data_IF_746333474553
#
_entry.id   IF_746333474553
#
_cell.length_a   1.000
_cell.length_b   1.000
_cell.length_c   1.000
_cell.angle_alpha   90.00
_cell.angle_beta   90.00
_cell.angle_gamma   90.00
#
_symmetry.space_group_name_H-M   'P 1'
#
loop_
_entity.id
_entity.type
_entity.pdbx_description
1 polymer ?
#
# COMPACT_ATOMS: atom_id res chain seq x y z
N UNK A 1 -16.06 -29.95 23.89
CA UNK A 1 -16.89 -29.15 23.27
C UNK A 1 -16.07 -28.19 22.67
N UNK A 2 -15.90 -27.61 21.30
CA UNK A 2 -14.91 -26.54 20.87
C UNK A 2 -15.58 -25.71 20.58
N UNK A 3 -15.42 -24.51 21.18
CA UNK A 3 -15.80 -23.11 21.33
C UNK A 3 -15.08 -22.54 19.60
N UNK A 4 -15.68 -22.67 18.70
CA UNK A 4 -15.20 -21.83 17.67
C UNK A 4 -14.65 -20.72 17.86
N UNK A 5 -13.74 -20.04 17.98
CA UNK A 5 -13.32 -18.62 17.81
C UNK A 5 -13.73 -17.54 17.22
N UNK A 6 -14.69 -17.14 17.26
CA UNK A 6 -15.04 -16.04 16.62
C UNK A 6 -14.30 -14.76 15.68
N UNK A 7 -13.43 -14.78 14.65
CA UNK A 7 -12.33 -14.04 14.31
C UNK A 7 -13.03 -13.25 14.45
N UNK A 8 -12.98 -12.35 15.10
CA UNK A 8 -13.09 -11.05 15.77
C UNK A 8 -11.93 -9.90 14.85
N UNK A 9 -12.20 -9.22 14.29
CA UNK A 9 -10.92 -7.96 14.16
C UNK A 9 -11.37 -6.69 14.94
N UNK A 10 -10.64 -6.68 15.67
CA UNK A 10 -10.37 -5.05 16.47
C UNK A 10 -9.67 -4.19 16.04
N UNK A 11 -9.97 -3.17 15.95
CA UNK A 11 -8.99 -1.62 16.14
C UNK A 11 -8.76 -1.38 17.48
N UNK A 12 -7.06 -1.01 17.38
CA UNK A 12 -6.61 -0.80 18.69
C UNK A 12 -7.19 0.35 19.58
N UNK A 13 -7.93 0.84 18.94
CA UNK A 13 -8.81 2.20 19.84
C UNK A 13 -9.96 1.29 20.93
N UNK A 14 -10.08 0.58 19.90
CA UNK A 14 -11.89 -0.42 20.61
C UNK A 14 -11.49 -1.00 21.77
N UNK A 15 -10.15 -1.91 21.53
CA UNK A 15 -9.53 -2.83 22.63
C UNK A 15 -9.78 -2.39 24.41
N UNK A 16 -9.57 -1.05 24.44
CA UNK A 16 -9.96 -0.26 25.57
C UNK A 16 -10.57 -0.30 26.42
N UNK A 17 -11.74 -0.46 25.62
CA UNK A 17 -13.27 0.08 26.02
C UNK A 17 -14.25 -1.38 25.99
N UNK A 18 -14.06 -2.44 25.30
CA UNK A 18 -15.00 -3.42 24.34
C UNK A 18 -14.39 -4.85 25.08
N UNK A 19 -13.27 -4.70 24.92
CA UNK A 19 -12.26 -6.66 25.13
C UNK A 19 -12.78 -6.96 26.40
N UNK A 20 -12.96 -8.23 27.05
CA UNK A 20 -13.50 -8.93 28.32
C UNK A 20 -13.15 -10.20 27.46
N UNK A 21 -12.74 -10.77 28.81
CA UNK A 21 -12.60 -12.40 28.78
C UNK A 21 -13.84 -13.12 28.66
N UNK A 22 -14.10 -14.13 28.03
CA UNK A 22 -15.70 -14.72 27.29
C UNK A 22 -15.37 -15.40 28.68
N UNK A 23 -15.04 -16.13 29.60
CA UNK A 23 -14.50 -16.43 31.07
C UNK A 23 -15.04 -15.32 32.48
N UNK A 24 -15.00 -14.16 32.03
CA UNK A 24 -15.22 -13.31 33.21
C UNK A 24 -14.30 -13.01 34.01
N UNK A 25 -13.13 -13.83 33.81
CA UNK A 25 -11.78 -13.86 35.27
C UNK A 25 -10.99 -12.61 34.59
N UNK A 26 -10.68 -11.77 34.00
CA UNK A 26 -9.72 -11.31 34.49
C UNK A 26 -10.13 -9.67 33.40
N UNK A 27 -10.40 -8.46 33.67
CA UNK A 27 -9.37 -7.39 32.34
C UNK A 27 -8.35 -7.20 31.95
N UNK A 28 -7.22 -8.50 32.74
CA UNK A 28 -6.00 -8.25 31.94
C UNK A 28 -5.31 -9.23 30.32
N UNK A 29 -5.72 -8.22 29.62
CA UNK A 29 -5.30 -8.79 28.21
C UNK A 29 -3.94 -8.41 28.12
N UNK A 30 -3.31 -9.59 27.17
CA UNK A 30 -1.89 -9.58 26.72
C UNK A 30 -2.05 -9.48 25.37
N UNK A 31 -1.01 -8.33 24.28
CA UNK A 31 -0.97 -8.46 22.82
C UNK A 31 0.24 -9.12 22.47
N UNK A 32 0.41 -10.12 22.05
CA UNK A 32 1.61 -10.33 21.44
C UNK A 32 1.36 -11.29 20.28
N UNK A 33 1.87 -10.76 19.00
CA UNK A 33 1.92 -10.77 17.68
C UNK A 33 0.85 -10.57 17.14
N UNK A 34 -0.05 -9.10 17.65
CA UNK A 34 -1.37 -9.11 16.81
C UNK A 34 -2.33 -9.85 17.43
N UNK A 35 -1.96 -10.98 18.36
CA UNK A 35 -2.92 -11.79 18.82
C UNK A 35 -3.18 -11.32 20.45
N UNK A 36 -4.53 -10.98 20.42
CA UNK A 36 -5.04 -10.75 21.67
C UNK A 36 -5.35 -11.81 22.69
N UNK A 37 -5.10 -12.04 23.95
CA UNK A 37 -5.43 -12.97 24.53
C UNK A 37 -5.55 -12.57 25.98
N UNK A 38 -6.57 -13.18 26.68
CA UNK A 38 -6.36 -13.13 28.12
C UNK A 38 -4.96 -13.70 28.96
N UNK A 39 -4.70 -13.19 29.80
CA UNK A 39 -3.24 -13.41 30.85
C UNK A 39 -3.76 -14.27 31.47
N UNK A 40 -4.49 -14.62 31.87
CA UNK A 40 -4.91 -16.00 33.33
C UNK A 40 -5.35 -17.22 32.24
N UNK A 41 -5.92 -16.87 31.68
CA UNK A 41 -6.39 -18.09 31.06
C UNK A 41 -6.24 -18.54 29.61
N UNK A 42 -5.32 -17.36 28.90
CA UNK A 42 -4.75 -17.94 27.56
C UNK A 42 -5.57 -17.83 26.44
N UNK A 43 -7.15 -17.86 26.77
CA UNK A 43 -7.74 -17.66 25.39
C UNK A 43 -7.72 -16.52 24.72
N UNK A 44 -7.54 -17.11 23.08
CA UNK A 44 -7.23 -15.85 22.31
C UNK A 44 -8.70 -15.51 22.09
N UNK A 45 -9.06 -14.00 22.23
CA UNK A 45 -9.86 -13.33 22.45
C UNK A 45 -10.26 -12.67 20.87
N UNK A 46 -9.09 -12.16 19.86
CA UNK A 46 -9.48 -12.00 18.87
C UNK A 46 -7.87 -11.56 17.71
N UNK A 47 -7.76 -10.95 17.02
CA UNK A 47 -6.54 -10.47 16.33
C UNK A 47 -6.85 -9.04 16.13
N UNK A 48 -5.87 -8.20 16.25
CA UNK A 48 -5.33 -6.97 15.87
C UNK A 48 -5.50 -6.90 14.55
N UNK A 49 -5.93 -5.99 13.77
CA UNK A 49 -5.61 -6.04 12.08
C UNK A 49 -4.44 -5.51 12.00
N UNK A 50 -3.37 -5.56 10.93
CA UNK A 50 -2.38 -4.97 10.97
C UNK A 50 -3.19 -3.51 10.19
N UNK A 51 -2.62 -2.44 10.91
CA UNK A 51 -2.86 -1.01 10.61
C UNK A 51 -1.64 -1.04 9.79
N UNK A 52 -1.71 -0.25 8.23
CA UNK A 52 -0.65 -0.30 7.80
C UNK A 52 0.06 0.88 8.31
N UNK A 53 1.37 0.50 8.14
CA UNK A 53 2.76 2.06 8.98
C UNK A 53 2.45 3.08 8.45
N UNK A 54 1.58 3.63 7.68
CA UNK A 54 1.57 4.93 7.09
C UNK A 54 0.21 5.50 6.85
N UNK A 55 -1.22 4.31 8.07
CA UNK A 55 -2.53 4.93 8.29
C UNK A 55 -3.43 4.10 6.48
N UNK A 56 -2.45 3.79 5.76
CA UNK A 56 -3.03 3.90 4.23
C UNK A 56 -4.51 2.97 4.26
N UNK A 57 -5.51 3.54 3.90
CA UNK A 57 -6.81 2.57 3.98
C UNK A 57 -7.11 2.27 2.44
N UNK A 58 -7.40 1.11 2.07
CA UNK A 58 -7.68 0.35 1.23
C UNK A 58 -8.52 0.94 0.45
N UNK A 59 -9.24 1.30 -0.65
CA UNK A 59 -10.47 2.17 -0.91
C UNK A 59 -11.27 1.13 -2.16
N UNK A 60 -12.47 1.20 -2.69
CA UNK A 60 -12.93 0.79 -3.71
C UNK A 60 -14.12 1.81 -4.48
N UNK A 61 -13.06 2.20 -5.79
CA UNK A 61 -13.40 3.01 -6.96
C UNK A 61 -13.83 1.75 -8.12
N UNK A 62 -15.05 2.08 -8.74
CA UNK A 62 -15.24 1.89 -9.84
C UNK A 62 -15.14 -0.05 -9.97
N UNK A 63 -15.58 -0.60 -8.84
CA UNK A 63 -14.96 -2.11 -8.81
C UNK A 63 -13.90 -2.84 -8.58
N UNK A 64 -12.96 -1.84 -8.47
CA UNK A 64 -11.09 -2.15 -8.18
C UNK A 64 -10.75 -1.45 -6.81
N UNK A 65 -10.38 -2.38 -5.84
CA UNK A 65 -9.79 -2.25 -4.59
C UNK A 65 -8.30 -1.70 -5.22
N UNK A 66 -7.70 -0.17 -4.25
CA UNK A 66 -6.75 0.49 -4.24
C UNK A 66 -6.12 0.15 -2.53
N UNK A 67 -4.97 0.03 -3.00
CA UNK A 67 -4.14 0.38 -1.52
C UNK A 67 -4.29 1.81 -0.58
N UNK A 68 -4.41 2.42 -1.33
CA UNK A 68 -4.60 3.62 -0.74
C UNK A 68 -5.48 4.31 -1.27
N UNK A 69 -6.29 5.57 -0.67
CA UNK A 69 -7.33 6.35 -1.32
C UNK A 69 -6.47 7.57 -2.48
N UNK A 70 -5.19 7.61 -2.14
CA UNK A 70 -4.35 8.53 -2.72
C UNK A 70 -4.20 7.75 -4.40
N UNK A 71 -4.05 6.70 -4.68
CA UNK A 71 -3.73 5.81 -6.24
C UNK A 71 -5.42 5.94 -6.08
N UNK A 72 -6.18 5.69 -5.22
CA UNK A 72 -7.35 5.79 -6.49
C UNK A 72 -8.00 7.19 -6.76
N UNK A 73 -7.31 7.97 -5.95
CA UNK A 73 -7.47 9.66 -6.97
C UNK A 73 -6.98 9.60 -8.14
N UNK A 74 -5.83 8.79 -8.31
CA UNK A 74 -5.17 9.04 -9.49
C UNK A 74 -5.52 8.20 -10.27
N UNK A 75 -6.29 7.18 -10.05
CA UNK A 75 -7.32 6.36 -10.93
C UNK A 75 -8.31 7.11 -11.40
N UNK A 76 -8.88 7.65 -10.66
CA UNK A 76 -9.94 8.65 -11.39
C UNK A 76 -9.53 9.52 -12.11
N UNK A 77 -8.74 9.75 -11.57
CA UNK A 77 -7.67 11.36 -12.77
C UNK A 77 -7.68 10.39 -14.12
N UNK A 78 -7.02 9.56 -14.14
CA UNK A 78 -6.74 8.68 -15.73
C UNK A 78 -7.94 8.29 -16.26
N UNK A 79 -8.75 8.29 -15.26
CA UNK A 79 -10.08 7.44 -16.33
C UNK A 79 -10.94 8.68 -16.91
N UNK A 80 -10.52 10.14 -16.30
CA UNK A 80 -10.91 11.32 -16.60
C UNK A 80 -10.49 11.73 -18.02
N UNK A 81 -8.71 11.27 -18.09
CA UNK A 81 -8.08 11.74 -18.93
C UNK A 81 -8.38 10.75 -20.30
N UNK A 82 -8.79 9.50 -19.90
CA UNK A 82 -8.92 8.59 -21.32
C UNK A 82 -10.18 9.02 -21.42
N UNK A 83 -11.34 9.47 -20.62
CA UNK A 83 -12.60 9.61 -21.35
C UNK A 83 -12.44 11.23 -22.27
N UNK A 84 -11.67 11.97 -21.99
CA UNK A 84 -11.07 13.11 -22.59
C UNK A 84 -10.24 12.96 -24.05
N UNK A 85 -10.03 11.64 -24.03
CA UNK A 85 -9.10 11.12 -25.30
C UNK A 85 -7.31 11.70 -25.27
N UNK A 86 -7.08 11.82 -24.00
CA UNK A 86 -5.88 12.05 -23.51
C UNK A 86 -4.74 11.30 -23.62
N UNK A 87 -5.32 10.15 -23.30
CA UNK A 87 -4.52 8.85 -22.77
C UNK A 87 -5.57 7.80 -23.63
N UNK A 88 -4.70 6.82 -24.52
CA UNK A 88 -5.36 5.62 -24.70
C UNK A 88 -6.41 4.64 -23.86
N UNK A 89 -5.44 3.89 -22.81
CA UNK A 89 -6.02 3.54 -21.71
C UNK A 89 -5.25 3.19 -20.62
N UNK A 90 -5.42 2.93 -19.95
CA UNK A 90 -4.50 2.24 -18.51
C UNK A 90 -4.70 1.43 -17.81
N UNK A 91 -3.55 0.12 -17.55
CA UNK A 91 -3.46 -0.79 -15.96
C UNK A 91 -2.92 -0.69 -14.92
N UNK A 92 -3.48 -1.13 -13.85
CA UNK A 92 -3.25 -0.97 -12.94
C UNK A 92 -2.13 -1.74 -12.41
N UNK A 93 -1.48 -1.50 -11.11
CA UNK A 93 -0.06 -2.82 -10.68
C UNK A 93 0.28 -3.31 -11.81
N UNK A 94 0.87 -2.81 -12.54
CA UNK A 94 1.77 -3.46 -13.89
C UNK A 94 3.16 -3.96 -12.66
N UNK A 95 3.81 -5.14 -13.41
CA UNK A 95 4.65 -6.04 -13.03
C UNK A 95 5.77 -5.63 -13.89
N UNK A 96 7.07 -4.88 -13.42
CA UNK A 96 8.28 -4.78 -13.91
C UNK A 96 8.84 -5.95 -13.44
N UNK A 97 9.56 -7.13 -14.07
CA UNK A 97 10.99 -7.84 -13.83
C UNK A 97 12.23 -7.59 -14.15
N UNK A 98 13.08 -8.52 -13.88
CA UNK A 98 14.29 -8.52 -14.77
C UNK A 98 15.40 -8.84 -13.65
N UNK A 99 16.44 -9.08 -14.22
CA UNK A 99 18.15 -9.62 -13.39
C UNK A 99 18.61 -8.46 -13.66
N UNK A 100 19.83 -7.94 -12.59
CA UNK A 100 20.99 -7.54 -12.46
C UNK A 100 21.69 -7.98 -12.74
N UNK A 101 22.87 -7.80 -13.32
CA UNK A 101 24.28 -8.55 -13.90
C UNK A 101 25.28 -8.65 -13.13
N UNK A 102 26.24 -9.13 -12.66
CA UNK A 102 27.41 -9.19 -12.43
C UNK A 102 28.77 -7.93 -13.78
N UNK A 103 29.63 -8.10 -13.17
CA UNK A 103 30.42 -7.55 -14.12
C UNK A 103 31.10 -8.53 -15.30
N UNK A 104 30.66 -10.02 -14.84
CA UNK A 104 31.16 -11.06 -15.77
C UNK A 104 29.70 -11.28 -16.72
N UNK A 105 28.75 -10.80 -16.57
CA UNK A 105 27.35 -10.74 -17.46
C UNK A 105 26.90 -11.79 -16.82
N UNK A 106 26.79 -12.32 -15.76
CA UNK A 106 26.37 -13.15 -15.39
C UNK A 106 25.44 -12.97 -14.11
N UNK A 107 24.08 -13.94 -14.26
CA UNK A 107 22.84 -12.65 -13.35
C UNK A 107 23.12 -12.66 -11.79
N UNK A 108 23.05 -11.74 -11.54
CA UNK A 108 23.45 -11.44 -9.79
C UNK A 108 22.26 -11.67 -9.03
N UNK A 109 21.03 -11.16 -9.37
CA UNK A 109 19.77 -11.43 -8.45
C UNK A 109 18.86 -10.47 -9.10
N UNK A 110 17.63 -11.47 -9.34
CA UNK A 110 16.25 -11.12 -10.01
C UNK A 110 15.93 -9.55 -9.00
N UNK A 111 14.83 -9.02 -9.81
CA UNK A 111 14.09 -7.30 -9.15
C UNK A 111 12.95 -7.95 -9.91
N UNK A 112 11.90 -7.22 -9.03
CA UNK A 112 10.85 -6.76 -8.91
C UNK A 112 9.82 -5.75 -8.60
N UNK A 113 8.98 -4.91 -9.42
CA UNK A 113 8.73 -3.90 -8.97
C UNK A 113 7.69 -3.63 -9.73
N UNK A 114 6.37 -3.51 -8.56
CA UNK A 114 4.67 -3.01 -9.02
C UNK A 114 4.31 -2.10 -9.37
N UNK A 115 4.87 -1.27 -10.24
CA UNK A 115 4.21 -0.23 -11.01
C UNK A 115 3.04 0.07 -10.50
N UNK A 116 2.37 1.69 -9.73
CA UNK A 116 0.75 2.08 -9.40
C UNK A 116 -0.14 1.47 -11.15
N UNK A 117 0.80 2.26 -11.85
CA UNK A 117 -0.17 2.21 -13.24
C UNK A 117 0.91 1.91 -14.60
N UNK A 118 0.32 2.10 -15.73
CA UNK A 118 1.38 2.00 -17.10
C UNK A 118 -0.18 2.41 -18.14
N UNK A 119 0.13 3.29 -18.08
CA UNK A 119 -0.55 4.31 -19.27
C UNK A 119 -0.06 4.05 -20.69
N UNK A 120 -1.21 4.17 -21.39
CA UNK A 120 -0.96 3.71 -23.16
C UNK A 120 -0.92 5.36 -23.86
N UNK A 121 -0.29 5.52 -23.87
CA UNK A 121 -0.21 7.11 -24.92
C UNK A 121 -0.56 7.09 -26.38
N UNK A 122 -0.76 8.10 -26.36
CA UNK A 122 -1.77 7.78 -27.91
C UNK A 122 -0.76 7.59 -28.94
N UNK A 123 0.10 8.36 -28.79
CA UNK A 123 1.77 7.74 -29.88
C UNK A 123 2.14 6.58 -29.67
N UNK A 124 1.49 5.69 -28.65
CA UNK A 124 1.92 4.43 -28.73
C UNK A 124 2.93 3.81 -27.84
N UNK A 125 3.60 5.03 -27.13
CA UNK A 125 4.10 4.89 -25.97
C UNK A 125 3.55 4.78 -24.78
N UNK A 126 4.35 3.91 -24.24
CA UNK A 126 4.00 3.76 -22.60
C UNK A 126 4.92 4.77 -21.30
N UNK A 127 3.68 5.09 -20.49
CA UNK A 127 4.24 5.97 -18.89
C UNK A 127 3.63 5.08 -17.70
N UNK A 128 4.79 4.51 -17.14
CA UNK A 128 4.66 4.23 -15.42
C UNK A 128 4.50 5.42 -14.71
N UNK A 129 3.18 5.55 -13.91
CA UNK A 129 3.09 6.78 -13.21
C UNK A 129 2.90 5.86 -11.55
N UNK A 130 3.06 5.78 -10.69
CA UNK A 130 3.48 5.77 -9.14
C UNK A 130 2.85 6.82 -8.67
N UNK A 131 2.07 6.55 -7.58
CA UNK A 131 1.22 7.03 -6.78
C UNK A 131 1.80 7.64 -5.38
N UNK A 132 2.57 7.96 -4.94
CA UNK A 132 3.60 8.04 -3.30
C UNK A 132 3.23 9.16 -2.45
N UNK A 133 2.79 8.86 -1.13
CA UNK A 133 2.59 9.50 -0.15
C UNK A 133 3.58 10.11 0.81
N UNK A 134 4.21 9.13 1.00
CA UNK A 134 6.22 9.09 1.22
C UNK A 134 6.89 8.00 0.80
N UNK A 135 7.68 8.27 0.61
CA UNK A 135 9.14 7.26 0.08
C UNK A 135 9.18 6.68 0.88
N UNK A 136 9.48 5.11 0.99
CA UNK A 136 10.29 4.58 1.58
C UNK A 136 11.91 4.12 1.10
N UNK A 137 12.93 3.45 2.04
CA UNK A 137 14.01 3.37 1.42
C UNK A 137 14.16 1.95 0.58
N UNK A 138 13.27 1.46 1.00
CA UNK A 138 13.01 0.01 -0.59
C UNK A 138 12.42 0.42 -1.86
N UNK A 139 11.35 1.68 -1.50
CA UNK A 139 10.89 1.92 -2.95
C UNK A 139 12.25 2.58 -3.87
N UNK A 140 12.93 3.80 -3.07
CA UNK A 140 14.23 4.42 -3.20
C UNK A 140 14.87 3.31 -4.29
N UNK A 141 15.14 2.54 -3.95
CA UNK A 141 16.07 1.28 -4.21
C UNK A 141 15.16 0.61 -5.70
N UNK A 142 14.16 0.60 -5.43
CA UNK A 142 13.36 -0.28 -6.43
C UNK A 142 13.45 0.88 -7.94
N UNK A 143 13.53 1.87 -7.63
CA UNK A 143 12.90 3.64 -8.51
C UNK A 143 14.33 3.56 -9.12
N UNK A 144 15.70 3.29 -8.76
CA UNK A 144 16.70 3.27 -8.69
C UNK A 144 17.08 2.53 -9.81
N UNK A 145 16.37 1.00 -10.14
CA UNK A 145 17.22 0.01 -10.50
C UNK A 145 16.15 0.63 -11.71
N UNK A 146 15.05 0.30 -11.65
CA UNK A 146 13.91 0.87 -12.12
C UNK A 146 14.39 1.73 -13.52
N UNK A 147 14.75 2.94 -13.55
CA UNK A 147 15.72 4.19 -14.06
C UNK A 147 16.83 3.71 -14.30
N UNK A 148 17.87 2.97 -13.60
CA UNK A 148 19.50 3.08 -14.47
C UNK A 148 19.57 1.47 -15.25
N UNK A 149 18.40 0.59 -15.00
CA UNK A 149 18.54 -0.70 -15.43
C UNK A 149 17.13 -1.28 -16.41
N UNK A 150 15.90 -1.03 -16.29
CA UNK A 150 15.04 -1.01 -16.77
C UNK A 150 14.78 -0.21 -18.04
N UNK A 151 14.60 0.43 -17.71
CA UNK A 151 13.63 2.00 -18.78
C UNK A 151 15.26 2.21 -19.88
N UNK A 152 16.34 2.16 -19.36
CA UNK A 152 17.27 2.45 -20.76
C UNK A 152 16.94 1.03 -22.00
N UNK A 153 16.15 -0.18 -21.42
CA UNK A 153 16.21 -1.43 -21.96
C UNK A 153 14.79 -1.16 -22.89
N UNK A 154 14.21 -0.25 -22.37
CA UNK A 154 12.71 -0.15 -22.90
C UNK A 154 12.53 1.17 -22.88
N UNK A 155 13.17 1.69 -24.49
CA UNK A 155 13.27 3.17 -24.95
C UNK A 155 11.37 3.64 -25.07
N UNK A 156 10.79 2.92 -25.16
CA UNK A 156 9.14 3.33 -25.32
C UNK A 156 8.62 3.24 -24.04
N UNK A 157 9.06 3.52 -22.72
CA UNK A 157 8.90 3.44 -21.48
C UNK A 157 9.46 4.83 -21.21
N UNK A 158 8.60 5.59 -20.38
CA UNK A 158 9.05 6.93 -19.13
C UNK A 158 8.35 6.47 -17.99
N UNK A 159 8.94 7.03 -16.90
CA UNK A 159 8.32 6.74 -15.71
C UNK A 159 8.10 8.13 -15.22
N UNK A 160 7.13 8.38 -14.05
CA UNK A 160 6.81 9.44 -13.40
C UNK A 160 6.11 9.40 -11.97
N UNK A 161 6.58 10.17 -11.06
CA UNK A 161 5.76 9.91 -9.53
C UNK A 161 5.36 11.09 -9.37
N UNK A 162 3.94 10.68 -8.66
CA UNK A 162 3.24 11.81 -8.18
C UNK A 162 2.79 11.78 -7.06
N UNK A 163 3.11 13.12 -6.78
CA UNK A 163 2.99 12.86 -5.37
C UNK A 163 1.87 13.75 -4.07
N UNK A 164 1.50 13.14 -3.65
CA UNK A 164 0.04 13.56 -2.44
C UNK A 164 0.62 14.61 -2.15
N UNK A 165 -0.13 15.99 -2.28
CA UNK A 165 -0.08 17.20 -1.23
C UNK A 165 -0.63 16.90 -0.18
N UNK A 166 0.51 17.31 0.80
CA UNK A 166 0.43 17.08 2.33
C UNK A 166 -0.09 18.61 2.85
N UNK A 167 -1.72 18.53 3.29
CA UNK A 167 -2.02 19.71 3.90
C UNK A 167 -1.52 19.68 5.00
N UNK A 168 -0.77 21.28 5.09
CA UNK A 168 -0.14 21.62 6.19
C UNK A 168 -1.56 21.77 7.27
N UNK A 169 -1.59 21.03 8.28
CA UNK A 169 -2.57 21.26 9.56
C UNK A 169 -2.27 23.08 9.74
N UNK A 170 -2.94 24.03 9.52
CA UNK A 170 -2.70 25.06 10.37
C UNK A 170 -2.74 24.57 11.80
N UNK A 171 -1.40 24.84 13.08
CA UNK A 171 -2.00 25.34 14.11
C UNK A 171 -2.56 26.02 14.04
N UNK A 172 -3.64 26.64 14.86
CA UNK A 172 -4.29 27.89 15.58
C UNK A 172 -3.76 27.60 17.01
N UNK A 173 -2.19 28.65 16.65
CA UNK A 173 -2.65 29.23 17.69
C UNK A 173 -3.30 30.15 18.46
N UNK A 174 -3.68 29.29 19.48
CA UNK A 174 -4.95 30.47 20.26
C UNK A 174 -4.04 31.43 21.40
N UNK A 175 -4.34 32.41 21.24
CA UNK A 175 -3.88 33.37 21.69
C UNK A 175 -4.59 33.58 22.79
N UNK A 176 -3.49 33.49 24.11
CA UNK A 176 -4.23 33.75 25.54
C UNK A 176 -4.73 34.99 25.74
#
# INVERSE_FOLDING_TARGET
MYIKATHKKFDINDIRSTASCPEGQSKHLMLSRGRLSCRNCGVEIGRIGKTNKYGAKRTEMNGKIYDSKFEAQVAADLEVEKKLGQIKDYDTQYRIEGWVYDENGNKAFPYRHKVDFRIHNLDGSFTLREAKGVETDDYKWRRKILESVWLPAHPDYTYEVVYQKRNKRRYKTSQL
#
